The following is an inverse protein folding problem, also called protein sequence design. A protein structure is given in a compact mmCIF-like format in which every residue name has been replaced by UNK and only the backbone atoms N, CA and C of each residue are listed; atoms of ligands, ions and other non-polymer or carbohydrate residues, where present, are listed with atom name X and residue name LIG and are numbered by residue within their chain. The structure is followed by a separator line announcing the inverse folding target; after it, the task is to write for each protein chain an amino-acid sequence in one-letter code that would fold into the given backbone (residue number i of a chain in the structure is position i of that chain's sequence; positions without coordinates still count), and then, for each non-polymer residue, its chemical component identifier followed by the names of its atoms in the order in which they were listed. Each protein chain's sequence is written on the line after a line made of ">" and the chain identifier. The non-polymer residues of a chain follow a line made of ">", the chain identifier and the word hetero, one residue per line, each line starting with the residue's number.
data_IF_458652892619
#
_entry.id   IF_458652892619
#
_cell.length_a   1.000
_cell.length_b   1.000
_cell.length_c   1.000
_cell.angle_alpha   90.00
_cell.angle_beta   90.00
_cell.angle_gamma   90.00
#
_symmetry.space_group_name_H-M   'P 1'
#
loop_
_entity.id
_entity.type
_entity.pdbx_description
1 polymer ?
#
# COMPACT_ATOMS: atom_id res chain seq x y z
N UNK A 1 -6.08 -14.05 -19.78
CA UNK A 1 -7.40 -12.92 -20.01
C UNK A 1 -7.18 -12.04 -19.68
N UNK A 2 -6.88 -10.85 -20.58
CA UNK A 2 -6.39 -9.27 -20.05
C UNK A 2 -7.78 -8.88 -19.82
N UNK A 3 -7.64 -8.28 -18.33
CA UNK A 3 -8.43 -7.29 -17.47
C UNK A 3 -8.76 -5.81 -18.99
N UNK A 4 -8.47 -6.15 -19.63
CA UNK A 4 -8.29 -4.70 -20.37
C UNK A 4 -9.19 -3.34 -20.71
N UNK A 5 -10.31 -3.97 -20.56
CA UNK A 5 -11.54 -3.18 -21.08
C UNK A 5 -12.48 -2.52 -19.97
N UNK A 6 -12.49 -3.12 -18.38
CA UNK A 6 -13.33 -3.01 -17.75
C UNK A 6 -13.21 -1.55 -16.80
N UNK A 7 -11.52 -0.82 -17.11
CA UNK A 7 -10.99 0.28 -15.98
C UNK A 7 -10.35 1.09 -16.38
N UNK A 8 -10.34 1.38 -17.94
CA UNK A 8 -9.46 2.18 -18.37
C UNK A 8 -10.53 3.53 -18.39
N UNK A 9 -10.42 4.65 -17.57
CA UNK A 9 -10.73 5.47 -17.14
C UNK A 9 -9.85 6.02 -18.56
N UNK A 10 -10.07 7.42 -18.88
CA UNK A 10 -9.24 7.73 -19.80
C UNK A 10 -7.76 8.62 -19.10
N UNK A 11 -6.79 7.86 -19.34
CA UNK A 11 -5.59 8.22 -19.25
C UNK A 11 -4.98 9.49 -19.12
N UNK A 12 -6.20 10.52 -18.90
CA UNK A 12 -5.88 12.13 -18.59
C UNK A 12 -4.89 12.45 -17.61
N UNK A 13 -3.73 13.42 -17.18
CA UNK A 13 -2.59 13.55 -16.34
C UNK A 13 -3.46 13.27 -15.11
N UNK A 14 -3.07 12.21 -14.43
CA UNK A 14 -2.94 11.97 -13.24
C UNK A 14 -2.24 13.28 -12.39
N UNK A 15 -2.27 13.89 -11.74
CA UNK A 15 -1.66 14.97 -11.23
C UNK A 15 -0.65 13.71 -9.85
N UNK A 16 0.34 13.51 -9.41
CA UNK A 16 0.96 12.80 -8.26
C UNK A 16 0.49 13.52 -6.90
N UNK A 17 0.16 12.93 -5.95
CA UNK A 17 0.33 13.43 -4.85
C UNK A 17 2.02 14.13 -4.24
N UNK A 18 1.77 15.18 -3.54
CA UNK A 18 3.08 15.80 -2.90
C UNK A 18 3.19 16.45 -1.72
N UNK A 19 4.05 17.15 -1.97
CA UNK A 19 4.37 18.26 -0.75
C UNK A 19 2.92 19.24 -0.50
N UNK A 20 2.68 19.60 -1.61
CA UNK A 20 1.59 20.65 -2.26
C UNK A 20 0.31 20.18 -2.40
N UNK A 21 0.28 19.11 -2.80
CA UNK A 21 -0.84 18.17 -3.29
C UNK A 21 -1.60 17.26 -2.34
N UNK A 22 -1.56 17.32 -1.38
CA UNK A 22 -2.18 16.72 -0.47
C UNK A 22 -3.87 15.61 -0.90
N UNK A 23 -3.76 14.38 -0.29
CA UNK A 23 -5.19 13.90 -0.53
C UNK A 23 -6.24 13.30 0.67
N UNK A 24 -7.08 13.74 -0.36
CA UNK A 24 -8.72 14.10 0.43
C UNK A 24 -9.42 13.35 0.51
N UNK A 25 -10.65 13.67 1.18
CA UNK A 25 -12.07 13.44 0.92
C UNK A 25 -12.73 13.74 -0.53
N UNK A 26 -13.46 12.68 -1.53
CA UNK A 26 -13.81 13.08 -2.44
C UNK A 26 -13.15 12.73 -4.15
N UNK A 27 -11.51 13.07 -3.37
CA UNK A 27 -10.55 13.17 -4.73
C UNK A 27 -10.81 11.75 -5.34
N UNK A 28 -10.87 11.68 -6.72
CA UNK A 28 -10.74 10.66 -7.44
C UNK A 28 -9.35 9.88 -7.80
N UNK A 29 -8.78 9.05 -6.95
CA UNK A 29 -7.26 8.51 -7.35
C UNK A 29 -6.30 7.25 -8.33
N UNK A 30 -6.19 7.20 -9.22
CA UNK A 30 -5.68 6.41 -9.96
C UNK A 30 -5.21 5.46 -8.78
N UNK A 31 -5.32 4.42 -8.89
CA UNK A 31 -4.42 2.93 -7.89
C UNK A 31 -3.68 2.14 -8.79
N UNK A 32 -2.49 2.42 -8.81
CA UNK A 32 -1.20 1.17 -9.29
C UNK A 32 -0.67 0.63 -8.53
N UNK A 33 0.30 -0.22 -9.08
CA UNK A 33 0.73 -1.23 -8.71
C UNK A 33 1.70 -1.90 -9.84
N UNK A 34 2.99 -2.70 -9.64
CA UNK A 34 4.23 -2.54 -9.82
C UNK A 34 3.99 -1.99 -12.02
N UNK A 35 3.87 -0.40 -11.45
CA UNK A 35 4.03 0.39 -12.64
C UNK A 35 2.65 -0.24 -13.49
N UNK A 36 1.43 -0.88 -13.00
CA UNK A 36 0.07 -0.78 -13.46
C UNK A 36 -0.76 -0.60 -12.84
N UNK A 37 -1.99 0.38 -13.81
CA UNK A 37 -3.50 0.49 -13.02
C UNK A 37 -3.85 -0.39 -12.90
N UNK A 38 -4.41 -1.12 -11.23
CA UNK A 38 -5.04 -2.08 -10.71
C UNK A 38 -6.32 -1.42 -10.30
N UNK A 39 -7.02 -0.03 -10.34
CA UNK A 39 -8.09 0.43 -10.37
C UNK A 39 -8.29 1.76 -9.97
N UNK A 40 -9.30 2.33 -9.90
CA UNK A 40 -9.97 3.94 -9.53
C UNK A 40 -10.49 3.72 -8.32
N UNK A 41 -10.28 4.80 -7.55
CA UNK A 41 -11.08 4.56 -5.66
C UNK A 41 -11.30 6.21 -6.03
N UNK A 42 -12.58 6.35 -5.62
CA UNK A 42 -12.84 7.25 -4.40
C UNK A 42 -12.68 7.92 -3.21
N UNK A 43 -11.98 8.64 -2.80
CA UNK A 43 -11.35 8.65 -1.37
C UNK A 43 -12.91 8.92 -0.68
N UNK A 44 -13.25 8.32 0.11
CA UNK A 44 -14.59 8.27 1.01
C UNK A 44 -13.81 8.15 2.46
N UNK A 45 -12.65 7.94 2.95
CA UNK A 45 -12.11 8.32 4.88
C UNK A 45 -10.82 8.16 4.67
N UNK A 46 -10.38 8.55 6.13
CA UNK A 46 -8.81 7.92 6.51
C UNK A 46 -8.62 7.23 7.70
N UNK A 47 -7.75 6.16 7.82
CA UNK A 47 -7.58 5.51 9.06
C UNK A 47 -6.17 5.23 9.00
N UNK A 48 -5.38 5.85 9.71
CA UNK A 48 -3.83 5.78 10.34
C UNK A 48 -3.06 5.42 8.94
N UNK A 49 -2.61 4.14 8.54
CA UNK A 49 -1.78 4.30 7.50
C UNK A 49 -2.95 3.69 6.56
N UNK A 50 -4.41 3.82 6.50
CA UNK A 50 -5.30 3.44 5.48
C UNK A 50 -6.03 4.32 4.71
N UNK A 51 -6.28 4.14 3.50
CA UNK A 51 -7.40 5.07 2.47
C UNK A 51 -8.70 4.63 2.41
N UNK A 52 -10.31 4.78 3.26
CA UNK A 52 -10.85 4.28 2.72
C UNK A 52 -11.38 4.42 1.12
N UNK A 53 -11.70 3.59 0.79
CA UNK A 53 -11.89 4.27 -1.09
C UNK A 53 -13.32 3.08 -1.46
N UNK A 54 -13.85 3.89 -2.46
CA UNK A 54 -15.44 3.10 -3.55
C UNK A 54 -14.82 3.00 -4.14
N UNK A 55 -14.71 1.77 -5.31
CA UNK A 55 -14.39 1.52 -6.48
C UNK A 55 -15.09 2.28 -7.37
N UNK A 56 -14.10 2.56 -8.48
CA UNK A 56 -14.82 3.83 -9.65
C UNK A 56 -15.19 2.95 -10.88
N UNK A 57 -15.69 2.66 -11.63
CA UNK A 57 -15.77 2.40 -12.89
C UNK A 57 -16.70 3.17 -14.35
N UNK A 58 -16.33 3.05 -15.13
CA UNK A 58 -16.82 3.64 -16.85
C UNK A 58 -17.79 3.69 -17.15
N UNK A 59 -18.86 4.37 -17.48
CA UNK A 59 -19.91 4.25 -18.12
C UNK A 59 -20.61 2.78 -18.92
N UNK A 60 -19.72 2.26 -19.54
CA UNK A 60 -19.74 0.88 -20.55
C UNK A 60 -19.64 0.00 -19.23
N UNK A 61 -19.26 0.60 -17.84
CA UNK A 61 -19.26 -0.86 -17.15
C UNK A 61 -19.95 -0.32 -15.58
N UNK A 62 -21.27 -0.18 -16.07
CA UNK A 62 -21.79 0.79 -14.38
C UNK A 62 -22.58 -0.55 -13.92
N UNK A 63 -22.99 -0.64 -12.59
CA UNK A 63 -23.62 -1.88 -11.70
C UNK A 63 -23.93 -1.25 -10.83
N UNK A 64 -25.48 -2.08 -10.38
CA UNK A 64 -26.79 -2.47 -9.80
C UNK A 64 -26.14 -2.13 -8.63
N UNK A 65 -26.68 -0.56 -7.92
CA UNK A 65 -26.40 0.13 -7.23
C UNK A 65 -25.46 0.95 -6.73
N UNK A 66 -24.96 1.05 -8.13
CA UNK A 66 -23.59 1.90 -8.45
C UNK A 66 -24.05 3.58 -8.39
N UNK A 67 -23.33 4.80 -7.91
CA UNK A 67 -24.73 6.07 -7.86
C UNK A 67 -23.22 6.90 -8.90
N UNK A 68 -23.87 7.20 -9.62
CA UNK A 68 -22.89 8.99 -10.73
C UNK A 68 -22.36 9.35 -10.01
N UNK A 69 -21.26 9.73 -10.42
CA UNK A 69 -20.45 10.99 -9.96
C UNK A 69 -20.69 12.16 -10.37
N UNK A 70 -20.83 13.53 -9.48
CA UNK A 70 -21.53 14.67 -9.74
C UNK A 70 -20.53 15.48 -10.89
N UNK A 71 -19.42 15.05 -10.93
CA UNK A 71 -18.25 15.79 -11.42
C UNK A 71 -18.15 15.19 -12.71
N UNK A 72 -18.62 13.97 -13.19
CA UNK A 72 -18.21 13.07 -14.48
C UNK A 72 -19.83 12.23 -15.09
N UNK A 73 -20.18 12.72 -16.36
CA UNK A 73 -21.28 12.00 -15.98
C UNK A 73 -21.34 10.52 -16.86
N UNK A 74 -19.95 9.65 -17.30
CA UNK A 74 -19.68 8.51 -17.39
C UNK A 74 -19.06 7.90 -16.57
N UNK A 75 -18.78 8.40 -15.22
CA UNK A 75 -18.35 7.41 -13.96
C UNK A 75 -19.25 7.40 -12.96
N UNK A 76 -19.03 6.20 -11.70
CA UNK A 76 -20.28 5.64 -11.20
C UNK A 76 -19.10 5.03 -9.89
N UNK A 77 -19.93 5.54 -8.62
CA UNK A 77 -18.98 5.05 -7.63
C UNK A 77 -19.71 3.54 -7.30
N UNK A 78 -18.88 2.77 -6.77
CA UNK A 78 -19.98 1.95 -5.73
C UNK A 78 -19.61 1.54 -4.26
N UNK A 79 -20.13 2.52 -3.43
CA UNK A 79 -20.02 2.62 -2.23
C UNK A 79 -20.48 2.13 -1.04
N UNK A 80 -21.32 0.71 -1.55
CA UNK A 80 -21.37 -0.52 -0.77
C UNK A 80 -20.07 -1.46 -1.16
N UNK A 81 -19.16 -1.57 -2.12
CA UNK A 81 -18.16 -1.79 -1.85
C UNK A 81 -16.86 -0.79 -1.16
N UNK A 82 -17.16 -0.40 -0.63
CA UNK A 82 -15.99 0.57 -0.22
C UNK A 82 -14.95 0.04 1.28
N UNK A 83 -13.86 -0.27 0.63
CA UNK A 83 -12.82 -0.93 2.14
C UNK A 83 -11.89 0.14 1.65
N UNK A 84 -10.74 -0.49 2.77
CA UNK A 84 -9.51 0.35 3.70
C UNK A 84 -8.09 -0.43 2.50
N UNK A 85 -8.04 0.52 1.44
CA UNK A 85 -7.01 0.43 0.75
C UNK A 85 -5.67 0.63 1.53
N UNK A 86 -4.18 0.22 1.07
CA UNK A 86 -2.77 1.30 1.35
C UNK A 86 -2.51 1.96 0.50
N UNK A 87 -2.54 3.03 1.22
CA UNK A 87 -2.07 4.54 0.96
C UNK A 87 -0.37 4.33 -0.39
N UNK A 88 0.00 3.48 -0.52
CA UNK A 88 1.14 2.99 -1.47
C UNK A 88 0.33 2.53 -2.59
N UNK A 89 -0.81 2.10 -3.09
CA UNK A 89 -1.36 2.22 -3.91
C UNK A 89 -1.72 3.25 -4.95
N UNK A 90 -2.21 4.55 -4.34
CA UNK A 90 -2.05 5.88 -4.51
C UNK A 90 -1.65 6.73 -5.62
N UNK A 91 -1.60 6.68 -6.80
CA UNK A 91 -0.63 7.18 -7.68
C UNK A 91 -0.63 8.91 -7.79
N UNK A 92 -1.84 9.13 -7.54
CA UNK A 92 -2.18 10.67 -7.73
C UNK A 92 -3.63 10.71 -8.27
N UNK A 93 -3.78 11.99 -8.13
CA UNK A 93 -5.30 12.33 -8.55
C UNK A 93 -5.93 13.08 -9.66
N UNK A 94 -7.06 12.57 -10.53
CA UNK A 94 -7.49 13.16 -11.47
C UNK A 94 -7.62 14.19 -11.89
N UNK A 95 -7.97 15.07 -10.57
CA UNK A 95 -8.35 16.51 -10.68
C UNK A 95 -9.54 16.54 -10.33
N UNK A 96 -10.29 15.59 -10.40
CA UNK A 96 -12.31 15.80 -10.45
C UNK A 96 -11.76 15.30 -8.78
N UNK A 97 -13.57 16.01 -8.63
CA UNK A 97 -13.57 15.37 -6.93
C UNK A 97 -14.82 15.77 -6.57
N UNK A 98 -15.38 15.21 -5.70
CA UNK A 98 -16.55 14.88 -4.82
C UNK A 98 -16.51 16.33 -3.56
N UNK A 99 -17.77 16.70 -3.26
CA UNK A 99 -17.75 17.31 -2.34
C UNK A 99 -17.66 16.93 -1.14
N UNK A 100 -16.98 16.26 -0.15
CA UNK A 100 -17.02 16.02 1.20
C UNK A 100 -18.36 15.82 1.42
N UNK A 101 -19.59 16.55 1.48
CA UNK A 101 -20.89 16.52 2.11
C UNK A 101 -21.49 15.46 1.21
N UNK A 102 -21.10 15.47 0.07
CA UNK A 102 -22.04 14.14 -1.19
C UNK A 102 -21.43 13.09 -0.78
N UNK A 103 -19.99 12.74 -0.39
CA UNK A 103 -19.38 11.43 -0.09
C UNK A 103 -20.07 11.31 1.26
N UNK A 104 -20.12 11.94 1.80
CA UNK A 104 -20.91 11.87 3.37
C UNK A 104 -22.28 11.11 3.56
N UNK A 105 -22.97 11.89 2.62
CA UNK A 105 -24.64 11.89 2.16
C UNK A 105 -24.61 10.46 1.76
N UNK A 106 -23.80 10.07 0.92
CA UNK A 106 -23.95 8.64 -0.01
C UNK A 106 -23.83 7.32 0.78
N UNK A 107 -22.42 8.05 1.32
CA UNK A 107 -22.30 6.81 2.60
C UNK A 107 -23.28 6.29 3.83
N UNK A 108 -23.89 7.70 4.37
CA UNK A 108 -24.85 7.48 5.69
C UNK A 108 -26.04 6.66 4.47
N UNK A 109 -26.82 7.22 3.59
CA UNK A 109 -28.07 6.61 3.11
C UNK A 109 -27.89 5.16 2.53
N UNK A 110 -26.38 4.55 2.00
CA UNK A 110 -25.90 3.25 2.01
C UNK A 110 -26.11 2.57 3.00
N UNK A 111 -25.32 3.13 4.23
CA UNK A 111 -25.74 2.22 5.73
C UNK A 111 -27.03 2.45 6.07
N UNK A 112 -28.28 3.31 5.97
CA UNK A 112 -29.45 3.50 5.31
C UNK A 112 -30.70 2.65 4.43
N UNK A 113 -29.82 1.80 3.68
CA UNK A 113 -30.36 1.20 2.93
C UNK A 113 -31.31 1.65 1.95
N UNK A 114 -31.13 3.25 1.73
CA UNK A 114 -31.76 3.95 1.11
C UNK A 114 -30.75 4.68 0.13
N UNK A 115 -30.93 5.31 -1.50
CA UNK A 115 -29.92 6.26 -1.95
C UNK A 115 -30.99 7.34 -2.54
N UNK A 116 -31.46 7.66 -1.71
CA UNK A 116 -32.85 9.38 -2.59
C UNK A 116 -31.88 9.90 -2.66
N UNK A 117 -32.33 10.81 -3.88
CA UNK A 117 -31.76 11.70 -4.22
C UNK A 117 -30.55 11.79 -5.36
N UNK A 118 -30.09 10.45 -4.97
CA UNK A 118 -29.34 9.89 -6.45
C UNK A 118 -29.08 9.67 -7.68
N UNK A 119 -28.56 9.37 -8.72
CA UNK A 119 -28.53 8.68 -9.84
C UNK A 119 -28.36 7.71 -9.80
N UNK A 120 -28.75 6.41 -9.86
CA UNK A 120 -28.57 5.12 -9.76
C UNK A 120 -28.35 4.44 -11.26
N UNK A 121 -27.05 3.29 -11.51
CA UNK A 121 -27.61 2.69 -12.30
C UNK A 121 -28.36 1.74 -12.68
N UNK A 122 -28.99 1.74 -13.84
CA UNK A 122 -30.42 1.09 -14.15
C UNK A 122 -30.07 -0.33 -14.68
N UNK A 123 -28.97 -0.60 -15.49
CA UNK A 123 -28.37 -1.62 -15.70
C UNK A 123 -28.78 -3.15 -14.89
N UNK A 124 -29.35 -4.26 -15.61
CA UNK A 124 -29.48 -5.71 -15.32
C UNK A 124 -28.20 -5.62 -14.92
N UNK A 125 -28.22 -6.32 -13.48
CA UNK A 125 -27.61 -7.62 -12.73
C UNK A 125 -26.67 -8.36 -13.41
N UNK A 126 -25.06 -8.20 -14.03
CA UNK A 126 -24.70 -9.19 -14.51
C UNK A 126 -23.44 -9.79 -12.88
N UNK A 127 -23.99 -10.88 -12.51
CA UNK A 127 -23.63 -11.24 -11.23
C UNK A 127 -22.34 -11.88 -11.49
N UNK A 128 -22.14 -12.43 -12.35
CA UNK A 128 -21.15 -12.83 -12.78
C UNK A 128 -19.37 -11.80 -12.86
N UNK A 129 -19.96 -10.64 -13.71
CA UNK A 129 -18.90 -9.38 -13.83
C UNK A 129 -18.45 -8.85 -12.67
N UNK A 130 -20.01 -8.75 -11.73
CA UNK A 130 -19.77 -7.74 -10.43
C UNK A 130 -18.78 -8.69 -9.48
N UNK A 131 -19.49 -10.06 -9.41
CA UNK A 131 -18.09 -10.96 -8.30
C UNK A 131 -16.59 -10.88 -8.92
N UNK A 132 -16.33 -10.71 -10.09
CA UNK A 132 -14.62 -10.31 -10.78
C UNK A 132 -14.20 -9.07 -10.06
N UNK A 133 -14.96 -8.20 -10.34
CA UNK A 133 -14.30 -6.95 -10.17
C UNK A 133 -14.48 -6.84 -8.55
N UNK A 134 -15.52 -7.10 -7.92
CA UNK A 134 -15.30 -7.26 -6.47
C UNK A 134 -14.22 -8.35 -5.96
N UNK A 135 -14.02 -8.96 -6.47
CA UNK A 135 -12.96 -10.07 -6.19
C UNK A 135 -11.61 -9.50 -6.09
N UNK A 136 -11.63 -8.40 -7.22
CA UNK A 136 -9.84 -7.74 -8.03
C UNK A 136 -10.26 -6.49 -6.72
N UNK A 137 -11.48 -5.87 -6.31
CA UNK A 137 -11.20 -4.92 -5.48
C UNK A 137 -10.18 -5.70 -3.67
N UNK A 138 -11.31 -6.61 -3.47
CA UNK A 138 -11.12 -7.31 -2.15
C UNK A 138 -9.45 -7.73 -2.05
N UNK A 139 -9.31 -8.45 -3.24
CA UNK A 139 -7.56 -8.57 -3.46
C UNK A 139 -6.76 -7.57 -3.48
N UNK A 140 -7.39 -6.35 -3.98
CA UNK A 140 -6.10 -5.42 -3.79
C UNK A 140 -6.57 -4.90 -2.58
N UNK A 141 -8.12 -4.90 -1.73
CA UNK A 141 -7.24 -4.29 -0.17
C UNK A 141 -6.59 -5.03 0.70
N UNK A 142 -6.43 -6.78 0.70
CA UNK A 142 -6.09 -7.29 0.89
C UNK A 142 -4.71 -7.60 1.17
N UNK A 143 -4.38 -7.43 -0.51
CA UNK A 143 -2.15 -8.05 -0.89
C UNK A 143 -1.79 -6.80 -0.25
N UNK A 144 -2.42 -5.66 -0.38
CA UNK A 144 -1.75 -4.59 -0.46
C UNK A 144 -1.48 -3.87 1.08
N UNK A 145 -2.71 -4.14 1.96
CA UNK A 145 -2.18 -4.03 3.33
C UNK A 145 -0.99 -4.02 4.20
N UNK A 146 -0.48 -4.91 3.27
CA UNK A 146 1.36 -4.82 3.68
C UNK A 146 2.31 -4.23 3.21
N UNK A 147 2.09 -3.50 2.64
CA UNK A 147 2.85 -2.74 3.18
C UNK A 147 3.76 -2.44 4.89
N UNK A 148 3.45 -3.36 5.14
CA UNK A 148 3.84 -3.57 6.78
C UNK A 148 3.36 -4.91 7.20
N UNK A 149 3.72 -6.15 5.64
CA UNK A 149 3.93 -7.43 6.11
C UNK A 149 5.03 -7.90 6.40
N UNK A 150 5.44 -9.32 7.45
CA UNK A 150 6.38 -9.64 7.73
C UNK A 150 7.95 -9.22 7.01
N UNK A 151 8.02 -9.46 5.92
CA UNK A 151 9.32 -9.02 5.33
C UNK A 151 9.17 -7.68 5.74
N UNK A 152 8.74 -6.15 5.76
CA UNK A 152 9.35 -5.39 6.29
C UNK A 152 9.70 -4.99 7.67
N UNK A 153 9.87 -6.21 8.67
CA UNK A 153 9.65 -6.13 9.85
C UNK A 153 11.26 -6.68 10.35
N UNK A 154 12.36 -6.00 10.93
CA UNK A 154 13.53 -6.09 11.58
C UNK A 154 13.10 -6.90 12.46
N UNK A 155 14.11 -7.34 12.95
CA UNK A 155 14.02 -8.46 14.34
C UNK A 155 14.23 -6.92 15.25
N UNK A 156 13.04 -7.15 16.33
CA UNK A 156 13.55 -6.14 17.47
C UNK A 156 14.09 -6.54 18.79
N UNK A 157 15.45 -6.00 18.66
CA UNK A 157 16.55 -6.70 19.79
C UNK A 157 16.14 -6.54 20.99
N UNK A 158 14.85 -5.62 21.60
CA UNK A 158 14.72 -5.67 22.94
C UNK A 158 13.84 -6.90 23.27
N UNK A 159 12.87 -7.23 22.36
CA UNK A 159 12.39 -8.21 22.20
C UNK A 159 12.90 -9.83 22.43
N UNK A 160 13.87 -9.68 21.41
CA UNK A 160 14.59 -10.89 21.52
C UNK A 160 15.47 -11.21 23.10
N UNK A 161 15.85 -9.50 23.39
CA UNK A 161 16.99 -9.79 24.50
C UNK A 161 15.96 -10.15 26.20
N UNK A 162 14.48 -9.98 26.04
CA UNK A 162 13.93 -10.03 27.17
C UNK A 162 13.40 -11.73 26.85
N UNK A 163 13.92 -12.37 25.71
CA UNK A 163 13.73 -13.91 26.15
C UNK A 163 15.19 -14.39 26.00
N UNK A 164 16.24 -13.88 26.90
CA UNK A 164 17.62 -14.31 26.90
C UNK A 164 18.18 -14.60 25.42
N UNK A 165 17.77 -14.07 24.44
CA UNK A 165 18.34 -14.27 22.78
C UNK A 165 19.08 -13.35 22.91
N UNK A 166 20.49 -13.69 22.22
CA UNK A 166 21.84 -12.74 22.92
C UNK A 166 22.75 -12.26 21.21
N UNK A 167 23.14 -11.63 20.46
CA UNK A 167 23.44 -11.68 19.20
C UNK A 167 24.55 -12.74 18.66
N UNK A 168 25.37 -13.21 19.83
CA UNK A 168 25.94 -14.51 19.89
C UNK A 168 25.19 -16.07 19.46
N UNK A 169 23.78 -16.32 20.21
CA UNK A 169 22.78 -17.20 19.54
C UNK A 169 22.42 -17.27 18.23
N UNK A 170 22.05 -15.72 17.87
CA UNK A 170 21.79 -16.01 16.31
C UNK A 170 22.96 -16.30 15.19
N UNK A 171 24.22 -16.28 15.99
CA UNK A 171 25.66 -17.23 15.31
C UNK A 171 25.11 -18.46 14.86
N UNK A 172 24.97 -19.49 16.14
CA UNK A 172 24.52 -20.61 15.91
C UNK A 172 23.37 -20.52 15.73
N UNK A 173 22.19 -20.19 15.45
CA UNK A 173 20.83 -20.50 14.74
C UNK A 173 21.45 -20.08 13.34
N UNK A 174 22.29 -19.24 12.42
CA UNK A 174 22.97 -18.71 11.11
C UNK A 174 24.41 -19.27 11.05
N UNK A 175 24.93 -20.35 10.89
CA UNK A 175 26.06 -20.97 10.94
C UNK A 175 26.43 -20.53 9.50
N UNK A 176 26.00 -20.59 8.57
CA UNK A 176 26.04 -19.88 7.19
C UNK A 176 26.62 -18.15 6.69
N UNK A 177 25.84 -17.93 7.83
CA UNK A 177 25.97 -16.54 7.78
C UNK A 177 27.39 -15.61 8.33
N UNK A 178 28.12 -14.65 7.51
CA UNK A 178 28.94 -14.10 8.23
C UNK A 178 28.99 -13.31 9.73
N UNK A 179 29.41 -13.01 10.48
CA UNK A 179 29.43 -12.81 11.43
C UNK A 179 28.69 -11.22 11.72
N UNK A 180 28.79 -10.57 10.46
CA UNK A 180 28.55 -9.09 10.79
C UNK A 180 26.95 -9.38 9.87
N UNK A 181 26.63 -10.07 9.22
CA UNK A 181 24.97 -10.24 8.99
C UNK A 181 24.25 -10.66 9.88
N UNK A 182 24.93 -11.25 10.53
CA UNK A 182 23.86 -12.07 11.81
C UNK A 182 24.19 -11.27 12.64
N UNK A 183 24.53 -10.28 13.13
CA UNK A 183 24.95 -9.30 13.92
C UNK A 183 24.17 -7.70 13.75
N UNK A 184 23.88 -8.02 11.71
CA UNK A 184 22.87 -6.68 11.69
C UNK A 184 21.24 -7.17 11.35
N UNK A 185 21.59 -8.75 11.21
CA UNK A 185 19.85 -8.80 11.52
C UNK A 185 19.72 -8.82 12.98
N UNK A 186 20.06 -9.48 13.74
CA UNK A 186 19.63 -9.33 15.29
C UNK A 186 19.72 -7.92 15.61
N UNK A 187 20.56 -7.22 15.65
CA UNK A 187 19.98 -5.73 15.58
C UNK A 187 19.37 -4.86 14.85
N UNK A 188 18.51 -5.72 13.68
CA UNK A 188 17.25 -5.01 13.06
C UNK A 188 17.67 -4.35 12.01
N UNK A 189 18.85 -4.45 11.96
CA UNK A 189 19.84 -3.52 10.20
C UNK A 189 19.13 -4.07 8.81
N UNK A 190 19.22 -5.67 8.90
CA UNK A 190 19.06 -6.25 8.03
C UNK A 190 17.04 -6.99 8.27
N UNK A 191 16.30 -6.74 6.82
CA UNK A 191 15.23 -7.36 7.04
C UNK A 191 15.27 -9.28 6.88
N UNK A 192 14.58 -9.24 8.00
CA UNK A 192 14.71 -11.07 7.68
C UNK A 192 13.58 -11.67 6.46
N UNK A 193 14.09 -12.52 6.01
CA UNK A 193 13.13 -13.07 5.32
C UNK A 193 12.08 -14.17 5.90
N UNK A 194 11.13 -15.19 5.30
CA UNK A 194 10.29 -15.89 6.01
C UNK A 194 10.96 -16.69 6.52
N UNK A 195 12.12 -17.61 5.80
CA UNK A 195 12.77 -18.66 6.65
C UNK A 195 13.71 -18.31 7.63
N UNK A 196 14.24 -17.20 7.47
CA UNK A 196 15.01 -16.70 8.89
C UNK A 196 14.07 -16.60 9.98
N UNK A 197 13.33 -16.12 9.57
CA UNK A 197 11.96 -15.88 11.07
C UNK A 197 11.66 -17.04 11.36
N UNK A 198 11.38 -18.21 10.35
CA UNK A 198 11.05 -19.33 11.10
C UNK A 198 12.14 -20.27 11.67
N UNK A 199 13.28 -20.15 11.03
CA UNK A 199 14.24 -20.70 11.87
C UNK A 199 14.77 -19.91 13.21
N UNK A 200 14.32 -18.67 13.49
CA UNK A 200 14.63 -18.15 14.61
C UNK A 200 13.95 -18.79 15.86
N UNK A 201 12.27 -19.09 15.06
CA UNK A 201 11.33 -19.45 16.27
C UNK A 201 11.71 -20.72 16.47
N UNK A 202 12.00 -21.58 15.33
CA UNK A 202 12.39 -23.10 15.94
C UNK A 202 13.73 -23.21 16.55
N UNK A 203 14.77 -22.65 16.18
CA UNK A 203 15.53 -22.91 17.13
C UNK A 203 15.93 -22.20 18.17
N UNK A 204 14.71 -21.17 18.75
CA UNK A 204 14.17 -20.69 20.38
C UNK A 204 13.31 -21.26 21.06
N UNK A 205 12.87 -22.22 19.89
CA UNK A 205 11.38 -22.76 20.87
C UNK A 205 10.44 -21.43 21.05
N UNK A 206 10.25 -20.86 20.19
CA UNK A 206 9.63 -19.47 20.60
C UNK A 206 7.91 -19.76 19.34
N UNK A 207 6.94 -19.33 19.70
CA UNK A 207 5.47 -19.84 19.11
C UNK A 207 4.66 -18.58 18.29
N UNK A 208 5.28 -17.46 18.40
CA UNK A 208 4.76 -16.70 17.55
C UNK A 208 5.83 -15.50 17.17
N UNK A 209 5.68 -15.22 15.85
CA UNK A 209 6.62 -13.93 15.33
C UNK A 209 6.38 -13.15 15.79
N UNK A 210 5.56 -12.60 16.66
CA UNK A 210 5.30 -11.64 17.68
C UNK A 210 6.39 -11.31 19.10
N UNK A 211 6.88 -12.67 19.31
CA UNK A 211 7.91 -12.87 19.98
C UNK A 211 9.45 -12.32 19.64
N UNK A 212 9.44 -11.73 18.36
CA UNK A 212 10.70 -11.17 17.95
C UNK A 212 10.19 -10.58 17.02
N UNK A 213 9.53 -9.56 16.64
CA UNK A 213 8.92 -8.81 15.76
C UNK A 213 8.40 -7.93 16.31
N UNK A 214 8.39 -6.70 16.02
CA UNK A 214 8.05 -5.19 16.53
C UNK A 214 6.94 -5.49 16.12
N UNK A 215 5.78 -4.67 17.07
CA UNK A 215 4.25 -4.76 16.87
C UNK A 215 4.00 -3.57 15.71
N UNK A 216 4.32 -2.68 15.20
CA UNK A 216 4.02 -1.95 14.47
C UNK A 216 5.20 -1.57 13.47
N UNK A 217 4.94 -1.79 11.92
CA UNK A 217 6.28 -1.11 10.96
C UNK A 217 7.06 -0.53 11.74
N UNK A 218 8.47 -0.33 11.13
CA UNK A 218 9.25 0.96 10.79
C UNK A 218 8.94 2.01 10.57
N UNK A 219 9.22 3.09 11.11
CA UNK A 219 8.54 4.50 10.51
C UNK A 219 9.33 4.44 8.99
N UNK A 220 10.14 3.88 8.47
CA UNK A 220 10.66 4.16 7.34
C UNK A 220 9.41 3.55 6.26
N UNK A 221 8.94 2.45 6.47
CA UNK A 221 7.97 1.58 5.87
C UNK A 221 6.77 1.99 5.49
N UNK A 222 6.38 2.84 6.87
CA UNK A 222 4.57 3.54 6.60
C UNK A 222 5.16 4.81 6.12
N UNK A 223 6.78 5.54 6.01
CA UNK A 223 6.38 6.42 5.16
C UNK A 223 6.65 6.42 3.72
N UNK A 224 7.26 5.32 3.68
CA UNK A 224 7.79 4.66 2.12
C UNK A 224 5.99 4.68 1.37
N UNK A 225 5.41 3.94 1.97
CA UNK A 225 4.00 3.92 2.02
C UNK A 225 2.79 5.36 1.75
N UNK A 226 3.90 6.44 1.95
CA UNK A 226 2.71 7.68 1.49
C UNK A 226 2.74 8.11 -0.13
N UNK A 227 1.88 8.54 -0.75
CA UNK A 227 1.68 8.63 -1.85
C UNK A 227 2.68 9.67 -2.68
N UNK A 228 2.94 10.59 -1.31
CA UNK A 228 4.35 11.18 -2.13
C UNK A 228 5.70 11.07 -3.01
N UNK A 229 5.71 9.43 -2.02
CA UNK A 229 7.38 9.19 -2.47
C UNK A 229 6.94 7.95 -4.21
N UNK A 230 5.69 7.76 -4.58
CA UNK A 230 5.17 6.96 -5.36
C UNK A 230 6.04 7.15 -6.61
N UNK A 231 6.01 8.67 -6.39
CA UNK A 231 6.81 8.98 -8.15
C UNK A 231 8.19 8.70 -8.09
N UNK A 232 8.60 8.79 -7.09
CA UNK A 232 10.29 8.05 -6.78
C UNK A 232 10.33 6.72 -6.89
N UNK A 233 9.66 6.00 -6.34
CA UNK A 233 9.37 4.33 -6.31
C UNK A 233 9.27 4.14 -8.27
N UNK A 234 8.40 4.56 -8.63
CA UNK A 234 8.15 4.24 -9.86
C UNK A 234 9.25 5.18 -11.12
N UNK A 235 10.34 5.83 -10.55
CA UNK A 235 11.86 6.45 -11.41
C UNK A 235 12.82 5.31 -11.36
N UNK A 236 12.46 4.45 -10.15
CA UNK A 236 13.69 3.27 -10.11
C UNK A 236 12.86 2.17 -10.69
N UNK A 237 11.59 1.97 -10.58
CA UNK A 237 10.80 0.87 -11.20
C UNK A 237 11.71 0.59 -13.02
N UNK A 238 11.28 2.30 -13.48
CA UNK A 238 11.89 2.21 -14.86
C UNK A 238 13.23 2.25 -15.12
N UNK A 239 13.90 2.69 -13.99
CA UNK A 239 15.45 2.77 -13.81
C UNK A 239 16.01 0.66 -14.34
N UNK A 240 15.77 0.19 -13.42
CA UNK A 240 16.37 -1.21 -12.78
C UNK A 240 15.12 -2.68 -13.32
N UNK A 241 14.04 -2.29 -14.11
CA UNK A 241 13.32 -3.31 -14.34
C UNK A 241 13.16 -4.50 -13.19
N UNK A 242 12.73 -3.66 -11.99
CA UNK A 242 12.38 -4.57 -10.62
C UNK A 242 10.91 -4.72 -10.59
N UNK A 243 10.33 -4.89 -9.43
CA UNK A 243 8.96 -4.88 -8.90
C UNK A 243 9.13 -4.09 -8.17
N UNK A 244 7.88 -3.18 -7.53
CA UNK A 244 7.73 -2.29 -6.58
C UNK A 244 8.07 -2.65 -5.44
N UNK A 245 7.39 -4.13 -4.78
CA UNK A 245 7.57 -4.33 -3.59
C UNK A 245 9.60 -4.87 -3.15
N UNK A 246 10.08 -5.45 -4.05
CA UNK A 246 11.57 -4.93 -4.60
C UNK A 246 12.36 -3.88 -3.72
N UNK A 247 11.58 -2.77 -5.02
CA UNK A 247 12.23 -1.87 -4.84
C UNK A 247 11.99 -1.28 -3.21
N UNK A 248 10.81 -1.24 -3.14
CA UNK A 248 10.46 -0.52 -1.26
C UNK A 248 11.11 -1.44 -0.83
N UNK A 249 11.38 -2.71 -0.67
CA UNK A 249 12.25 -3.12 0.37
C UNK A 249 13.77 -3.04 0.54
N UNK A 250 14.64 -2.81 -0.35
CA UNK A 250 15.92 -2.05 -0.76
C UNK A 250 15.80 -0.61 -0.31
N UNK A 251 14.76 0.01 -0.46
CA UNK A 251 14.86 1.17 0.06
C UNK A 251 14.75 1.45 1.62
N UNK A 252 13.84 0.24 2.42
CA UNK A 252 13.74 0.07 3.65
C UNK A 252 14.97 -0.20 4.41
N UNK A 253 15.68 -1.91 3.52
CA UNK A 253 17.09 -1.42 3.95
C UNK A 253 18.11 -1.23 4.69
N UNK A 254 17.83 -0.24 3.06
CA UNK A 254 19.35 0.84 2.85
C UNK A 254 18.97 1.89 4.19
N UNK A 255 17.19 2.28 4.33
CA UNK A 255 17.19 3.47 5.42
C UNK A 255 18.06 2.67 7.08
N UNK A 256 17.73 1.02 7.34
CA UNK A 256 17.65 0.33 8.11
C UNK A 256 19.69 0.32 8.68
N UNK A 257 20.37 0.44 7.35
CA UNK A 257 21.73 0.13 7.78
C UNK A 257 22.72 1.35 7.56
N UNK A 258 22.06 2.99 7.05
CA UNK A 258 22.11 4.15 7.39
C UNK A 258 22.00 4.52 8.89
N UNK A 259 23.14 4.29 9.67
CA UNK A 259 23.07 4.63 10.88
C UNK A 259 22.69 5.86 10.90
N UNK A 260 21.44 6.21 12.16
CA UNK A 260 20.14 7.27 12.24
C UNK A 260 20.78 8.70 12.33
N UNK A 261 20.56 8.79 10.69
CA UNK A 261 21.44 10.24 10.13
C UNK A 261 19.92 11.02 10.93
N UNK A 262 20.72 11.67 11.34
CA UNK A 262 20.07 13.45 12.24
C UNK A 262 18.83 14.07 11.07
N UNK A 263 17.96 13.43 10.75
CA UNK A 263 17.04 14.18 9.61
C UNK A 263 15.62 13.60 9.36
N UNK A 264 14.92 14.24 8.33
CA UNK A 264 13.56 13.70 8.33
C UNK A 264 13.65 12.53 7.50
N UNK A 265 12.76 11.65 8.11
CA UNK A 265 13.33 10.11 7.73
C UNK A 265 12.19 9.91 5.97
N UNK A 266 11.37 11.16 5.85
CA UNK A 266 11.25 11.66 4.17
C UNK A 266 12.14 11.72 3.57
N UNK A 267 12.74 12.63 3.89
CA UNK A 267 14.03 13.12 2.80
C UNK A 267 14.76 12.23 2.55
N UNK A 268 15.24 11.83 3.68
CA UNK A 268 16.36 10.33 3.44
C UNK A 268 15.88 9.44 2.75
N UNK A 269 14.54 8.47 2.87
CA UNK A 269 14.48 7.75 1.18
C UNK A 269 14.27 8.44 0.18
N UNK A 270 13.86 9.77 0.28
CA UNK A 270 13.83 10.44 -1.16
C UNK A 270 15.71 9.80 -1.55
N UNK A 271 16.26 10.59 -1.07
CA UNK A 271 17.73 10.46 -1.26
C UNK A 271 17.66 8.92 -1.58
N UNK A 272 17.74 7.49 -0.76
CA UNK A 272 17.97 6.92 -1.02
C UNK A 272 17.55 6.03 -2.21
N UNK A 273 16.05 6.56 -2.63
CA UNK A 273 15.45 6.28 -3.86
C UNK A 273 15.90 7.12 -5.37
N UNK A 274 16.84 8.15 -5.06
CA UNK A 274 17.23 8.75 -6.08
C UNK A 274 18.35 8.32 -6.22
N UNK A 275 19.48 7.46 -5.41
CA UNK A 275 20.85 7.18 -5.51
C UNK A 275 20.39 5.25 -6.05
N UNK A 276 19.52 5.32 -6.05
CA UNK A 276 18.75 3.64 -6.61
C UNK A 276 18.23 3.83 -7.96
N UNK A 277 17.95 5.18 -8.47
CA UNK A 277 17.66 5.53 -10.20
C UNK A 277 19.01 5.41 -10.98
N UNK A 278 20.10 6.37 -9.96
CA UNK A 278 21.17 6.49 -10.17
C UNK A 278 22.08 5.55 -10.30
N UNK A 279 21.71 4.20 -9.89
CA UNK A 279 22.67 3.53 -9.77
C UNK A 279 24.19 3.72 -8.80
N UNK A 280 23.59 4.39 -7.68
CA UNK A 280 25.15 5.01 -6.82
C UNK A 280 24.65 3.53 -5.53
N UNK A 281 25.32 2.88 -5.21
CA UNK A 281 25.21 1.77 -4.00
C UNK A 281 26.11 2.42 -2.95
#
# INVERSE_FOLDING_TARGET
>A
MTNDSLLRLPEEAVTPFGRDNLMTVGDLCRLTWDGETVGWGLVSGFNGDMVFMCPVTSGDCNWFGAVRLPFAEKLWVWPSYEMPMGKHLVDGDAGQKASPRWVRCVRNQIKEGSLDGFEISKLDRDDRREMILAESWEHNSHNTACAGGIGFLPFDPEKLSRRNIHVSDFRSAFPDMRPHQSGALYNGRLLPDRNQIQTVLNYFQLNDANDVLPDQPPRAVSRLCLPDLKINVKAVLGSRNEDEESVRHDAVERQLSAHRAEGNIGNQLRNILLEMEHGID
#
